data_IF_043007068846
#
_entry.id   IF_043007068846
#
_cell.length_a   1.000
_cell.length_b   1.000
_cell.length_c   1.000
_cell.angle_alpha   90.00
_cell.angle_beta   90.00
_cell.angle_gamma   90.00
#
_symmetry.space_group_name_H-M   'P 1'
#
loop_
_entity.id
_entity.type
_entity.pdbx_description
1 polymer ?
#
# COMPACT_ATOMS: atom_id res chain seq x y z
N UNK A 1 12.73 13.28 -13.35
CA UNK A 1 13.31 15.17 -13.24
C UNK A 1 11.89 15.74 -14.18
N UNK A 2 11.68 14.81 -15.33
CA UNK A 2 10.29 15.78 -16.03
C UNK A 2 9.68 16.15 -15.59
N UNK A 3 8.63 15.34 -14.23
CA UNK A 3 7.37 15.26 -13.77
C UNK A 3 7.35 16.56 -12.63
N UNK A 4 9.03 16.77 -11.99
CA UNK A 4 8.51 18.03 -11.67
C UNK A 4 8.80 19.78 -12.40
N UNK A 5 9.44 19.68 -13.68
CA UNK A 5 9.08 20.40 -14.69
C UNK A 5 8.25 20.89 -15.07
N UNK A 6 7.29 20.17 -14.99
CA UNK A 6 6.32 19.62 -15.38
C UNK A 6 4.86 20.70 -14.57
N UNK A 7 5.04 20.25 -13.29
CA UNK A 7 4.67 20.52 -12.19
C UNK A 7 5.00 22.23 -11.58
N UNK A 8 5.99 22.39 -12.09
CA UNK A 8 6.47 24.06 -12.27
C UNK A 8 5.84 24.47 -12.78
N UNK A 9 5.95 24.06 -14.41
CA UNK A 9 5.50 25.01 -15.61
C UNK A 9 3.79 25.24 -15.14
N UNK A 10 3.18 24.32 -14.56
CA UNK A 10 1.95 23.90 -14.17
C UNK A 10 1.44 25.21 -13.00
N UNK A 11 2.52 25.35 -12.14
CA UNK A 11 2.17 26.17 -10.78
C UNK A 11 2.48 27.79 -11.21
N UNK A 12 3.31 27.71 -12.37
CA UNK A 12 3.63 29.06 -12.73
C UNK A 12 2.34 29.75 -13.06
N UNK A 13 1.58 28.81 -14.46
CA UNK A 13 0.70 29.12 -14.97
C UNK A 13 -0.56 29.59 -14.10
N UNK A 14 -0.16 28.72 -13.44
CA UNK A 14 -1.96 28.80 -11.89
C UNK A 14 -1.41 29.89 -11.46
N UNK A 15 -0.41 30.34 -10.84
CA UNK A 15 -0.05 31.21 -9.58
C UNK A 15 -0.05 32.89 -10.57
N UNK A 16 0.34 32.62 -11.62
CA UNK A 16 0.80 33.70 -12.29
C UNK A 16 -0.73 34.29 -12.64
N UNK A 17 -1.65 33.70 -13.19
CA UNK A 17 -3.13 33.71 -13.09
C UNK A 17 -4.03 34.60 -12.28
N UNK A 18 -3.72 33.88 -10.97
CA UNK A 18 -4.19 34.08 -9.61
C UNK A 18 -3.78 34.93 -9.31
N UNK A 19 -2.78 35.18 -8.72
CA UNK A 19 -2.22 36.44 -8.20
C UNK A 19 -1.86 37.71 -8.62
N UNK A 20 -1.99 37.78 -10.30
CA UNK A 20 -2.07 38.73 -10.53
C UNK A 20 -3.57 39.34 -10.51
N UNK A 21 -4.35 38.46 -10.20
CA UNK A 21 -5.98 38.66 -10.72
C UNK A 21 -6.62 38.99 -9.28
N UNK A 22 -5.90 39.09 -8.11
CA UNK A 22 -6.20 39.33 -6.41
C UNK A 22 -5.49 40.62 -6.26
N UNK A 23 -4.68 41.06 -6.76
CA UNK A 23 -4.12 42.27 -6.37
C UNK A 23 -3.36 42.87 -7.27
N UNK A 24 -3.18 44.03 -7.08
CA UNK A 24 -2.37 44.79 -8.32
C UNK A 24 -1.08 45.10 -7.98
N UNK A 25 -0.39 44.87 -6.50
CA UNK A 25 0.84 45.02 -5.74
C UNK A 25 1.30 43.32 -5.32
N UNK A 26 0.70 42.18 -6.44
CA UNK A 26 0.66 40.54 -5.60
C UNK A 26 1.48 40.32 -5.77
N UNK A 27 3.11 40.98 -6.53
CA UNK A 27 4.41 40.30 -6.19
C UNK A 27 4.99 41.05 -4.94
N UNK A 28 4.79 41.78 -4.38
CA UNK A 28 5.15 42.50 -3.07
C UNK A 28 4.42 41.72 -1.72
N UNK A 29 3.35 41.61 -1.89
CA UNK A 29 2.31 41.24 -0.75
C UNK A 29 1.82 39.86 -0.59
N UNK A 30 1.82 39.17 -2.13
CA UNK A 30 2.03 38.14 -2.39
C UNK A 30 2.86 36.72 -2.45
N UNK A 31 4.10 37.71 -3.03
CA UNK A 31 5.13 36.97 -3.16
C UNK A 31 5.89 37.13 -2.29
N UNK A 32 6.45 38.17 -2.03
CA UNK A 32 7.85 38.47 -1.74
C UNK A 32 7.38 38.12 -0.05
N UNK A 33 6.46 38.97 0.54
CA UNK A 33 5.95 38.71 2.16
C UNK A 33 5.77 37.32 2.53
N UNK A 34 5.75 36.24 1.82
CA UNK A 34 4.94 35.01 1.70
C UNK A 34 6.42 33.83 1.62
N UNK A 35 7.26 34.02 1.28
CA UNK A 35 8.66 33.49 0.79
C UNK A 35 9.83 33.49 2.12
N UNK A 36 10.90 32.54 2.53
CA UNK A 36 11.94 32.24 3.37
C UNK A 36 12.97 33.62 2.95
N UNK A 37 13.25 33.97 4.02
CA UNK A 37 14.09 35.18 4.19
C UNK A 37 15.15 34.89 2.85
N UNK A 38 16.05 33.79 2.58
CA UNK A 38 16.95 33.04 1.62
C UNK A 38 15.98 33.05 -0.01
N UNK A 39 14.76 32.52 0.08
CA UNK A 39 14.50 32.79 -1.15
C UNK A 39 13.73 34.29 -1.31
N UNK A 40 13.92 35.09 -0.66
CA UNK A 40 13.17 36.36 -0.20
C UNK A 40 14.09 37.10 -1.14
N UNK A 41 15.89 37.14 -0.22
CA UNK A 41 16.92 38.05 -0.89
C UNK A 41 17.16 37.56 -2.84
N UNK A 42 17.17 35.92 -2.78
CA UNK A 42 16.74 36.09 -4.43
C UNK A 42 15.92 36.61 -5.88
N UNK A 43 14.47 36.14 -4.63
CA UNK A 43 13.57 37.22 -5.48
C UNK A 43 13.26 38.70 -5.85
N UNK A 44 14.03 39.27 -4.67
CA UNK A 44 14.42 40.79 -5.08
C UNK A 44 15.38 41.22 -6.03
N UNK A 45 16.58 39.98 -6.01
CA UNK A 45 17.40 40.03 -7.29
C UNK A 45 17.12 39.76 -8.73
N UNK A 46 15.58 39.70 -8.82
CA UNK A 46 15.11 38.96 -9.93
C UNK A 46 14.29 40.02 -10.72
N UNK A 47 13.99 40.20 -11.68
CA UNK A 47 13.04 40.90 -12.37
C UNK A 47 11.41 40.92 -11.54
N UNK A 48 10.71 41.86 -11.56
CA UNK A 48 9.60 42.08 -11.07
C UNK A 48 8.57 40.96 -11.78
N UNK A 49 7.86 40.38 -11.52
CA UNK A 49 6.50 39.46 -11.98
C UNK A 49 7.07 37.73 -12.21
N UNK A 50 8.71 38.19 -12.48
CA UNK A 50 9.49 36.61 -12.86
C UNK A 50 9.11 35.37 -11.68
N UNK A 51 7.66 34.74 -12.06
CA UNK A 51 7.76 33.60 -11.22
C UNK A 51 8.30 32.28 -11.88
N UNK A 52 8.45 32.13 -12.78
CA UNK A 52 9.86 31.36 -13.60
C UNK A 52 10.71 31.24 -12.96
N UNK A 53 11.52 31.93 -12.41
CA UNK A 53 12.67 32.22 -11.83
C UNK A 53 12.70 31.45 -10.23
N UNK A 54 11.57 31.04 -9.68
CA UNK A 54 11.29 30.76 -8.50
C UNK A 54 11.75 29.09 -8.68
N UNK A 55 12.50 28.64 -7.95
CA UNK A 55 12.25 27.37 -7.47
C UNK A 55 10.78 26.21 -7.29
N UNK A 56 10.99 25.27 -7.64
CA UNK A 56 9.61 24.48 -6.87
C UNK A 56 9.34 24.68 -5.73
N UNK A 57 10.13 24.61 -4.94
CA UNK A 57 9.93 24.75 -3.29
C UNK A 57 9.13 26.12 -2.96
N UNK A 58 9.74 27.43 -3.63
CA UNK A 58 9.28 28.37 -3.50
C UNK A 58 7.74 28.54 -4.24
N UNK A 59 7.60 27.91 -4.87
CA UNK A 59 6.52 27.94 -5.63
C UNK A 59 5.00 27.51 -4.87
N UNK A 60 5.50 25.92 -4.60
CA UNK A 60 4.85 24.85 -3.92
C UNK A 60 4.32 25.71 -2.42
N UNK A 61 5.36 26.93 -1.90
CA UNK A 61 5.35 27.06 -0.57
C UNK A 61 4.54 28.75 -0.66
N UNK A 62 4.10 29.34 -1.58
CA UNK A 62 3.39 30.56 -2.37
C UNK A 62 2.02 29.71 -2.28
N UNK A 63 2.22 28.47 -3.24
CA UNK A 63 0.61 28.34 -3.15
C UNK A 63 -0.04 28.00 -2.15
N UNK A 64 0.75 27.39 -1.29
CA UNK A 64 0.17 26.74 0.52
C UNK A 64 0.05 28.06 1.36
N UNK A 65 1.14 28.86 1.28
CA UNK A 65 0.69 30.59 2.08
C UNK A 65 -0.49 31.32 1.56
N UNK A 66 -0.93 31.61 0.44
CA UNK A 66 -1.97 32.40 -0.21
C UNK A 66 -3.07 30.82 -0.52
N UNK A 67 -3.50 29.76 0.31
CA UNK A 67 -4.14 28.54 -0.80
C UNK A 67 -5.43 29.37 -0.20
N UNK A 68 -5.98 30.06 0.87
CA UNK A 68 -7.47 30.52 0.67
C UNK A 68 -8.12 31.98 -0.22
N UNK A 69 -7.28 32.22 -0.47
CA UNK A 69 -7.30 33.13 -1.52
C UNK A 69 -7.38 32.78 -3.33
N UNK A 70 -6.58 32.04 -3.10
CA UNK A 70 -6.35 31.09 -4.60
C UNK A 70 -7.33 30.11 -4.77
N UNK A 71 -8.01 29.31 -3.70
CA UNK A 71 -9.71 28.05 -3.52
C UNK A 71 -10.40 29.08 -3.53
N UNK A 72 -10.54 30.22 -3.18
CA UNK A 72 -12.25 31.33 -3.15
C UNK A 72 -11.72 31.37 -4.58
N UNK A 73 -10.85 32.26 -5.58
CA UNK A 73 -11.23 32.60 -6.73
C UNK A 73 -11.36 31.59 -7.77
N UNK A 74 -10.76 30.03 -7.56
CA UNK A 74 -10.50 29.35 -8.65
C UNK A 74 -11.36 28.03 -8.01
N UNK A 75 -12.33 28.01 -7.17
CA UNK A 75 -12.94 27.15 -6.89
C UNK A 75 -12.40 25.60 -6.54
N UNK A 76 -11.45 25.42 -6.14
CA UNK A 76 -10.23 24.48 -5.97
C UNK A 76 -10.80 23.54 -4.84
N UNK A 77 -10.94 22.37 -4.91
CA UNK A 77 -11.61 21.14 -4.25
C UNK A 77 -10.38 21.49 -2.72
N UNK A 78 -11.18 20.75 -1.48
CA UNK A 78 -10.36 21.50 -0.03
C UNK A 78 -9.12 20.34 -0.45
N UNK A 79 -9.56 19.19 -0.71
CA UNK A 79 -8.41 17.83 -0.54
C UNK A 79 -7.23 18.50 -1.58
N UNK A 80 -7.11 19.27 -2.20
CA UNK A 80 -5.92 20.03 -3.35
C UNK A 80 -4.93 20.30 -2.35
N UNK A 81 -5.54 20.71 -1.44
CA UNK A 81 -4.47 21.42 -0.03
C UNK A 81 -3.71 20.17 0.55
N UNK A 82 -4.12 19.47 0.46
CA UNK A 82 -3.62 17.79 1.03
C UNK A 82 -2.86 17.39 0.32
N UNK A 83 -3.23 17.45 -0.90
CA UNK A 83 -2.06 16.93 -2.05
C UNK A 83 -1.00 17.96 -2.17
N UNK A 84 -1.16 19.33 -1.86
CA UNK A 84 -0.15 20.56 -2.01
C UNK A 84 1.18 20.08 -1.21
N UNK A 85 0.46 19.71 0.05
CA UNK A 85 1.30 19.67 1.07
C UNK A 85 2.45 18.33 1.05
N UNK A 86 1.29 17.14 0.59
CA UNK A 86 2.28 15.78 0.30
C UNK A 86 3.44 16.31 -0.97
N UNK A 87 3.45 17.07 -2.17
CA UNK A 87 4.14 17.76 -3.06
C UNK A 87 5.46 17.85 -2.48
N UNK A 88 5.31 19.03 -1.65
CA UNK A 88 5.97 19.51 -0.49
C UNK A 88 6.73 19.03 0.11
N UNK A 89 6.37 17.49 0.70
CA UNK A 89 7.11 16.59 1.51
C UNK A 89 7.71 15.43 0.44
N UNK A 90 7.04 15.22 -0.79
CA UNK A 90 7.77 14.40 -2.25
C UNK A 90 8.82 15.16 -2.06
N UNK A 91 8.81 16.70 -2.70
CA UNK A 91 9.92 17.11 -3.59
C UNK A 91 11.58 17.21 -2.63
N UNK A 92 10.70 17.98 -1.09
CA UNK A 92 11.65 17.19 0.08
C UNK A 92 12.50 16.15 0.37
N UNK A 93 11.88 15.14 -0.16
CA UNK A 93 12.62 13.87 -0.28
C UNK A 93 12.95 13.17 -1.42
N UNK A 94 12.72 13.67 -2.14
CA UNK A 94 13.48 13.61 -3.71
C UNK A 94 14.99 14.73 -3.51
N UNK A 95 14.83 15.70 -2.86
CA UNK A 95 16.12 16.36 -2.72
C UNK A 95 17.11 15.94 -2.30
N UNK A 96 16.43 14.59 -0.94
CA UNK A 96 17.42 14.11 -0.08
C UNK A 96 17.60 12.42 -0.79
N UNK A 97 17.12 12.15 -1.73
CA UNK A 97 17.29 11.07 -2.48
C UNK A 97 18.65 10.53 -1.94
N UNK A 98 18.58 8.79 -1.21
CA UNK A 98 20.25 8.19 -1.55
C UNK A 98 20.82 8.37 -2.69
N UNK A 99 21.85 7.68 -3.12
CA UNK A 99 22.78 7.40 -4.10
C UNK A 99 22.14 6.52 -5.32
N UNK A 100 21.59 5.26 -4.25
CA UNK A 100 20.90 4.27 -5.10
C UNK A 100 19.49 4.89 -5.53
N UNK A 101 18.71 6.28 -5.43
CA UNK A 101 17.54 6.22 -5.88
C UNK A 101 16.12 6.28 -4.25
N UNK A 102 15.46 6.40 -5.02
CA UNK A 102 14.43 5.61 -3.98
C UNK A 102 13.53 4.76 -5.17
N UNK A 103 13.26 3.67 -4.23
CA UNK A 103 12.06 2.58 -4.67
C UNK A 103 10.69 2.64 -5.70
N UNK A 104 10.96 2.05 -6.40
CA UNK A 104 10.09 2.13 -7.53
C UNK A 104 8.43 2.31 -7.28
N UNK A 105 8.24 1.82 -6.17
CA UNK A 105 7.13 1.86 -5.09
C UNK A 105 6.66 2.89 -4.51
N UNK A 106 7.58 3.59 -4.29
CA UNK A 106 7.84 4.99 -3.87
C UNK A 106 7.58 6.12 -4.98
N UNK A 107 8.38 5.48 -5.79
CA UNK A 107 8.20 6.37 -6.99
C UNK A 107 6.87 6.42 -7.89
N UNK A 108 6.24 5.52 -7.78
CA UNK A 108 4.84 5.61 -8.05
C UNK A 108 3.90 6.29 -7.47
N UNK A 109 3.77 5.78 -5.96
CA UNK A 109 2.68 6.46 -5.51
C UNK A 109 2.93 8.28 -4.99
N UNK A 110 4.19 8.88 -5.44
CA UNK A 110 4.58 10.18 -5.28
C UNK A 110 4.03 10.66 -6.46
N UNK A 111 4.16 9.78 -7.76
CA UNK A 111 3.69 10.40 -8.83
C UNK A 111 2.31 10.06 -9.33
N UNK A 112 1.65 9.68 -8.74
CA UNK A 112 0.18 9.11 -8.36
C UNK A 112 -0.29 10.51 -7.26
N UNK A 113 0.47 11.01 -6.24
CA UNK A 113 0.24 12.18 -5.60
C UNK A 113 0.35 13.50 -6.20
N UNK A 114 1.13 13.52 -7.17
CA UNK A 114 1.34 14.46 -8.20
C UNK A 114 0.78 14.61 -9.68
N UNK A 115 0.18 13.84 -9.70
CA UNK A 115 -0.91 13.36 -10.88
C UNK A 115 -2.64 13.89 -10.19
N UNK A 116 -2.90 13.96 -9.23
CA UNK A 116 -4.10 14.01 -8.23
C UNK A 116 -3.96 15.89 -8.22
N UNK A 117 -2.99 16.43 -7.79
CA UNK A 117 -2.08 17.94 -7.68
C UNK A 117 -2.70 18.60 -8.50
N UNK A 118 -1.95 17.64 -10.10
CA UNK A 118 -2.29 18.64 -11.48
C UNK A 118 -3.59 18.45 -11.88
N UNK A 119 -4.44 17.47 -11.69
CA UNK A 119 -5.59 17.50 -11.91
C UNK A 119 -6.89 18.54 -11.22
N UNK A 120 -6.11 18.28 -9.74
CA UNK A 120 -6.79 19.86 -9.14
C UNK A 120 -6.45 20.99 -10.11
N UNK A 121 -5.15 21.44 -10.16
CA UNK A 121 -5.09 22.48 -10.68
C UNK A 121 -5.05 22.80 -12.47
N UNK A 122 -6.15 21.67 -12.60
CA UNK A 122 -6.77 21.71 -14.19
C UNK A 122 -5.43 21.66 -15.17
N UNK A 123 -4.32 20.44 -15.20
CA UNK A 123 -3.41 20.87 -15.67
C UNK A 123 -3.83 20.31 -17.22
N UNK A 124 -2.80 20.31 -18.56
CA UNK A 124 -3.58 20.19 -19.68
C UNK A 124 -3.18 18.81 -19.98
N UNK A 125 -4.15 18.18 -20.80
CA UNK A 125 -4.34 16.93 -21.23
C UNK A 125 -3.38 16.66 -21.48
N UNK A 126 -2.16 17.03 -22.69
CA UNK A 126 -0.71 17.00 -22.70
C UNK A 126 0.01 16.30 -21.41
N UNK A 127 0.15 16.94 -20.50
CA UNK A 127 0.84 16.55 -19.17
C UNK A 127 0.18 16.25 -18.57
N UNK A 128 -1.12 15.75 -18.58
CA UNK A 128 -1.70 14.64 -17.77
C UNK A 128 -1.47 13.83 -18.23
N UNK A 129 -1.23 13.05 -19.65
CA UNK A 129 -1.02 12.33 -20.61
C UNK A 129 0.64 11.77 -20.25
N UNK A 130 1.63 12.74 -20.06
CA UNK A 130 2.79 12.56 -20.18
C UNK A 130 2.87 11.71 -18.49
N UNK A 131 2.51 12.10 -17.66
CA UNK A 131 2.36 11.43 -16.17
C UNK A 131 1.80 10.18 -15.90
N UNK A 132 0.57 9.97 -16.90
CA UNK A 132 0.10 8.79 -17.03
C UNK A 132 0.66 7.76 -17.75
N UNK A 133 1.80 8.18 -18.79
CA UNK A 133 2.56 7.12 -19.57
C UNK A 133 3.84 6.90 -18.66
N UNK A 134 3.94 7.72 -18.04
CA UNK A 134 5.65 7.04 -17.30
C UNK A 134 4.72 6.56 -16.25
N UNK A 135 3.56 6.85 -15.44
CA UNK A 135 3.35 5.76 -14.42
C UNK A 135 3.10 4.40 -14.88
N UNK A 136 2.71 3.99 -16.24
CA UNK A 136 2.18 3.08 -16.51
C UNK A 136 3.88 2.57 -16.59
N UNK A 137 4.89 2.92 -17.22
CA UNK A 137 6.16 2.85 -17.54
C UNK A 137 6.40 1.77 -15.99
N UNK A 138 6.59 2.85 -14.88
CA UNK A 138 6.49 2.38 -13.42
C UNK A 138 5.65 1.16 -12.98
N UNK A 139 4.34 0.63 -13.26
CA UNK A 139 3.55 -0.16 -12.66
C UNK A 139 4.34 -1.54 -13.81
N UNK A 140 4.31 -1.52 -14.98
CA UNK A 140 5.10 -2.37 -15.63
C UNK A 140 6.28 -2.89 -14.80
N UNK A 141 7.23 -1.84 -14.62
CA UNK A 141 8.29 -2.13 -13.90
C UNK A 141 8.32 -3.37 -12.62
N UNK A 142 7.36 -2.11 -11.85
CA UNK A 142 7.11 -3.32 -10.48
C UNK A 142 6.58 -4.59 -10.97
N UNK A 143 5.78 -4.54 -11.76
CA UNK A 143 4.46 -5.98 -12.37
C UNK A 143 5.94 -7.19 -13.05
N UNK A 144 6.98 -6.49 -13.45
CA UNK A 144 8.00 -7.68 -14.27
C UNK A 144 8.81 -7.76 -12.81
N UNK A 145 8.98 -6.98 -11.41
CA UNK A 145 9.82 -6.95 -10.45
C UNK A 145 9.01 -8.23 -9.62
N UNK A 146 7.62 -8.14 -9.39
CA UNK A 146 7.07 -8.82 -9.06
C UNK A 146 6.84 -10.17 -9.19
N UNK A 147 6.79 -10.35 -10.92
CA UNK A 147 6.87 -11.78 -11.81
C UNK A 147 8.49 -12.20 -11.35
N UNK A 148 9.36 -11.62 -11.38
CA UNK A 148 10.68 -12.36 -10.99
C UNK A 148 10.60 -12.58 -9.76
N UNK A 149 9.88 -12.38 -8.50
CA UNK A 149 10.18 -12.72 -7.12
C UNK A 149 9.02 -13.72 -7.24
N UNK A 150 8.09 -13.88 -7.62
CA UNK A 150 6.97 -14.85 -7.99
C UNK A 150 7.25 -16.04 -9.38
N UNK A 151 8.23 -15.50 -10.12
CA UNK A 151 8.80 -16.54 -11.02
C UNK A 151 10.08 -17.09 -10.89
N UNK A 152 10.98 -16.28 -9.76
CA UNK A 152 11.89 -16.52 -8.60
C UNK A 152 10.79 -18.08 -8.15
N UNK A 153 11.10 -19.25 -8.55
CA UNK A 153 10.72 -20.20 -8.05
C UNK A 153 10.94 -20.25 -6.17
N UNK A 154 10.32 -20.91 -5.48
CA UNK A 154 11.51 -20.75 -4.11
C UNK A 154 12.23 -21.63 -4.98
N UNK A 155 14.04 -20.92 -4.84
CA UNK A 155 14.80 -22.18 -4.62
C UNK A 155 14.88 -23.12 -3.81
N UNK A 156 14.02 -24.52 -4.51
CA UNK A 156 14.20 -25.36 -3.94
C UNK A 156 15.62 -26.32 -4.32
N UNK A 157 15.97 -25.51 -2.67
CA UNK A 157 17.09 -26.05 -2.44
C UNK A 157 16.83 -27.60 -2.25
N UNK A 158 17.06 -28.15 -3.17
CA UNK A 158 17.14 -29.69 -3.55
C UNK A 158 17.89 -29.93 -2.40
N UNK A 159 17.29 -29.76 -1.00
CA UNK A 159 17.57 -30.64 0.07
C UNK A 159 17.21 -31.96 0.05
N UNK A 160 17.68 -33.35 -0.10
CA UNK A 160 17.04 -34.86 0.07
C UNK A 160 16.71 -34.06 1.66
N UNK A 161 15.33 -33.73 1.69
CA UNK A 161 14.67 -33.98 2.87
C UNK A 161 13.24 -34.30 2.49
N UNK A 162 12.80 -35.30 3.43
CA UNK A 162 11.88 -36.23 2.88
C UNK A 162 10.32 -35.42 3.02
N UNK A 163 10.73 -34.44 4.14
CA UNK A 163 9.36 -33.56 4.19
C UNK A 163 9.62 -31.87 4.21
N UNK A 164 8.47 -31.29 3.56
CA UNK A 164 8.11 -30.19 3.38
C UNK A 164 7.42 -29.56 4.66
N UNK A 165 7.85 -27.78 4.72
CA UNK A 165 6.83 -27.32 5.02
C UNK A 165 5.28 -27.13 5.21
N UNK A 166 4.49 -27.20 5.91
CA UNK A 166 3.06 -27.90 6.23
C UNK A 166 2.68 -29.38 5.67
N UNK A 167 3.84 -30.35 5.68
CA UNK A 167 3.14 -31.74 6.03
C UNK A 167 3.17 -31.87 7.63
N UNK A 168 1.66 -32.47 7.68
CA UNK A 168 1.88 -33.49 8.69
C UNK A 168 2.66 -34.44 9.29
N UNK A 169 3.44 -34.78 10.55
CA UNK A 169 3.76 -35.84 10.94
C UNK A 169 3.88 -35.91 12.61
N UNK A 170 4.22 -37.59 12.32
CA UNK A 170 4.31 -37.94 13.97
C UNK A 170 5.19 -38.12 14.63
N UNK A 171 5.56 -38.29 15.87
CA UNK A 171 6.62 -38.50 16.52
C UNK A 171 6.37 -40.35 16.54
N UNK A 172 7.83 -40.81 16.26
CA UNK A 172 7.83 -42.45 16.25
C UNK A 172 8.19 -42.81 17.62
N UNK A 173 8.74 -41.70 18.39
CA UNK A 173 8.61 -42.01 19.88
C UNK A 173 7.09 -42.11 20.75
N UNK A 174 6.07 -40.93 20.01
CA UNK A 174 4.61 -41.19 20.44
C UNK A 174 3.85 -41.13 19.57
N UNK A 175 3.27 -42.38 19.05
CA UNK A 175 2.22 -42.35 18.12
C UNK A 175 0.45 -41.29 18.50
N UNK A 176 0.47 -40.37 19.91
CA UNK A 176 -0.22 -39.81 20.05
C UNK A 176 0.06 -38.46 19.61
N UNK A 177 1.47 -38.32 19.54
CA UNK A 177 1.72 -36.64 19.38
C UNK A 177 1.75 -36.58 17.58
N UNK A 178 1.17 -35.62 17.33
CA UNK A 178 0.53 -35.17 15.76
C UNK A 178 1.50 -33.93 15.96
N UNK A 179 2.07 -33.45 14.55
CA UNK A 179 2.33 -32.16 14.84
C UNK A 179 2.64 -31.82 12.84
N UNK A 180 2.77 -30.26 12.60
CA UNK A 180 2.79 -29.65 11.74
C UNK A 180 4.00 -29.43 11.66
N UNK A 181 4.84 -29.23 10.01
CA UNK A 181 5.95 -28.79 10.09
C UNK A 181 6.15 -27.34 9.93
N UNK A 182 6.55 -26.53 10.56
CA UNK A 182 6.54 -25.31 10.34
C UNK A 182 7.66 -24.53 9.69
N UNK A 183 9.05 -25.54 9.82
CA UNK A 183 10.46 -24.84 9.07
C UNK A 183 11.62 -26.25 8.98
N UNK A 184 11.66 -26.31 7.79
CA UNK A 184 13.30 -27.21 7.74
C UNK A 184 14.61 -26.44 7.69
N UNK A 185 15.34 -26.99 8.63
CA UNK A 185 16.47 -26.44 9.09
C UNK A 185 17.31 -27.56 8.81
N UNK A 186 17.79 -27.18 7.54
CA UNK A 186 19.41 -28.14 7.02
C UNK A 186 20.78 -27.93 7.89
N UNK A 187 20.73 -28.89 7.95
CA UNK A 187 22.11 -28.42 8.73
C UNK A 187 23.35 -29.91 8.13
N UNK A 188 24.34 -30.03 8.03
CA UNK A 188 25.86 -30.51 7.38
C UNK A 188 25.51 -32.05 7.74
N UNK A 189 24.84 -32.47 8.58
CA UNK A 189 24.96 -33.96 8.59
C UNK A 189 23.40 -34.84 9.18
N UNK A 190 22.18 -34.08 9.24
CA UNK A 190 21.60 -34.53 9.53
C UNK A 190 19.95 -33.65 9.39
N UNK A 191 18.99 -33.52 8.86
CA UNK A 191 17.53 -32.22 8.69
C UNK A 191 16.89 -32.26 10.05
N UNK A 192 17.32 -30.93 10.65
CA UNK A 192 16.38 -30.57 11.71
C UNK A 192 15.04 -30.15 10.85
N UNK A 193 13.69 -30.14 11.84
CA UNK A 193 12.68 -29.83 11.36
C UNK A 193 12.30 -29.42 12.45
N UNK A 194 11.31 -27.52 12.39
CA UNK A 194 10.61 -27.31 13.43
C UNK A 194 9.43 -27.68 13.72
N UNK A 195 8.61 -28.60 14.20
CA UNK A 195 7.11 -29.25 13.82
C UNK A 195 6.86 -28.48 15.49
N UNK A 196 5.23 -28.28 15.18
CA UNK A 196 4.45 -27.77 15.90
C UNK A 196 3.73 -28.72 16.93
N UNK A 197 3.91 -29.00 18.12
CA UNK A 197 3.32 -29.78 18.76
C UNK A 197 2.85 -29.64 19.83
N UNK A 198 1.46 -29.83 20.17
CA UNK A 198 1.05 -29.56 21.92
C UNK A 198 1.22 -28.08 21.82
N UNK A 199 0.60 -26.76 21.26
CA UNK A 199 0.97 -25.53 21.75
C UNK A 199 2.47 -25.25 21.40
N UNK A 200 3.49 -25.88 21.18
CA UNK A 200 4.82 -25.34 21.11
C UNK A 200 5.35 -25.93 20.09
N UNK A 201 6.42 -24.98 19.22
CA UNK A 201 7.81 -25.61 18.39
C UNK A 201 8.66 -26.12 19.00
N UNK A 202 8.84 -27.15 18.25
CA UNK A 202 9.96 -27.91 19.10
C UNK A 202 11.12 -28.41 17.62
N UNK A 203 11.87 -28.68 17.69
CA UNK A 203 13.02 -29.12 16.53
C UNK A 203 13.46 -30.55 16.78
N UNK A 204 12.95 -31.38 15.83
CA UNK A 204 13.07 -32.75 16.08
C UNK A 204 13.57 -32.76 14.52
N UNK A 205 14.68 -34.21 14.78
CA UNK A 205 15.44 -35.02 13.48
C UNK A 205 14.36 -35.87 12.54
N UNK A 206 14.78 -35.96 11.22
CA UNK A 206 14.03 -36.73 10.11
C UNK A 206 13.74 -38.16 10.70
N UNK A 207 14.93 -38.10 11.68
CA UNK A 207 14.46 -39.76 11.70
C UNK A 207 13.86 -40.04 13.03
N UNK A 208 13.28 -39.25 13.39
CA UNK A 208 12.04 -39.30 14.84
C UNK A 208 10.93 -38.86 13.96
N UNK A 209 10.39 -38.38 12.79
CA UNK A 209 9.40 -38.27 12.33
C UNK A 209 8.98 -39.34 11.40
N UNK A 210 7.20 -39.28 11.24
CA UNK A 210 6.80 -40.32 10.47
C UNK A 210 5.67 -39.50 9.53
N UNK A 211 5.62 -39.94 8.41
CA UNK A 211 4.44 -38.53 7.84
C UNK A 211 2.98 -39.75 7.83
N UNK A 212 2.28 -38.91 8.22
CA UNK A 212 0.97 -38.81 8.04
C UNK A 212 0.26 -38.51 7.18
N UNK A 213 -0.43 -39.39 5.77
CA UNK A 213 -1.08 -38.64 4.60
C UNK A 213 -2.30 -38.69 5.70
N UNK A 214 -3.09 -37.58 6.22
CA UNK A 214 -4.05 -37.49 6.68
C UNK A 214 -4.82 -37.59 5.39
N UNK A 215 -5.08 -38.10 4.45
CA UNK A 215 -6.46 -37.96 3.40
C UNK A 215 -7.71 -37.15 4.37
N UNK A 216 -7.57 -36.02 3.54
CA UNK A 216 -8.61 -35.30 4.47
C UNK A 216 -9.89 -35.46 3.60
N UNK A 217 -10.25 -36.56 4.33
CA UNK A 217 -11.93 -36.84 4.16
C UNK A 217 -12.85 -35.28 3.49
N UNK A 218 -12.94 -34.55 2.70
CA UNK A 218 -13.91 -33.61 2.21
C UNK A 218 -14.91 -34.88 2.10
N UNK A 219 -16.06 -35.20 2.99
CA UNK A 219 -17.34 -35.44 3.09
C UNK A 219 -18.18 -34.44 2.18
N UNK A 220 -18.31 -34.59 0.68
CA UNK A 220 -18.85 -34.23 0.15
C UNK A 220 -20.55 -34.56 0.51
N UNK A 221 -21.44 -33.64 1.34
CA UNK A 221 -22.93 -33.55 1.76
C UNK A 221 -23.76 -32.85 0.64
N UNK A 222 -25.14 -33.43 0.59
CA UNK A 222 -26.18 -32.75 -0.53
C UNK A 222 -26.20 -31.29 0.49
N UNK A 223 -26.59 -30.37 -0.50
CA UNK A 223 -27.38 -29.41 0.25
C UNK A 223 -28.81 -29.75 1.08
N UNK A 224 -29.45 -30.88 1.57
CA UNK A 224 -30.20 -30.81 1.91
C UNK A 224 -29.78 -31.70 3.31
N UNK A 225 -28.66 -32.54 3.25
CA UNK A 225 -28.21 -33.40 4.00
C UNK A 225 -27.37 -32.63 5.23
N UNK A 226 -26.56 -31.02 4.63
CA UNK A 226 -26.13 -29.60 4.91
C UNK A 226 -27.02 -29.36 5.97
N UNK A 227 -28.16 -28.80 4.99
CA UNK A 227 -29.63 -28.27 5.61
C UNK A 227 -30.12 -29.03 7.35
N UNK A 228 -30.29 -30.35 6.93
CA UNK A 228 -30.22 -31.44 8.35
C UNK A 228 -29.80 -31.50 8.81
N UNK A 229 -28.21 -31.33 8.95
CA UNK A 229 -27.30 -31.09 10.16
C UNK A 229 -27.19 -30.29 10.63
N UNK A 230 -27.20 -28.73 9.92
CA UNK A 230 -27.10 -27.69 9.92
C UNK A 230 -28.52 -27.32 11.50
N UNK A 231 -29.77 -27.86 11.07
CA UNK A 231 -30.99 -27.76 12.09
C UNK A 231 -30.51 -28.59 13.09
N UNK A 232 -30.31 -29.92 13.02
CA UNK A 232 -29.79 -30.80 14.38
C UNK A 232 -28.64 -29.94 15.18
N UNK A 233 -27.87 -29.03 14.20
CA UNK A 233 -26.69 -28.71 15.29
C UNK A 233 -27.67 -27.14 15.82
N UNK A 234 -28.03 -26.29 15.29
CA UNK A 234 -28.40 -25.84 16.13
C UNK A 234 -29.69 -26.15 17.21
N UNK A 235 -30.22 -27.35 16.92
CA UNK A 235 -31.26 -27.95 18.05
C UNK A 235 -30.57 -28.20 19.51
N UNK A 236 -29.33 -28.99 19.51
CA UNK A 236 -28.07 -29.26 20.26
C UNK A 236 -27.59 -27.91 21.28
N UNK A 237 -27.11 -27.36 20.12
CA UNK A 237 -26.95 -25.92 20.95
C UNK A 237 -27.73 -25.03 21.37
N UNK A 238 -28.39 -24.95 22.29
CA UNK A 238 -29.76 -24.67 23.13
C UNK A 238 -29.51 -23.27 23.59
N UNK A 239 -28.89 -21.93 22.50
CA UNK A 239 -28.10 -21.01 23.08
C UNK A 239 -29.58 -20.21 23.53
N UNK A 240 -29.30 -19.64 25.05
CA UNK A 240 -30.87 -18.81 25.63
C UNK A 240 -31.27 -17.67 25.24
N UNK A 241 -31.03 -17.38 23.96
CA UNK A 241 -30.93 -16.01 22.92
C UNK A 241 -32.05 -16.72 21.52
N UNK A 242 -32.78 -18.32 22.00
CA UNK A 242 -33.63 -18.24 20.49
C UNK A 242 -34.33 -19.29 21.05
N UNK A 243 -36.12 -18.62 21.40
CA UNK A 243 -36.87 -19.34 22.12
C UNK A 243 -37.56 -20.04 20.49
N UNK A 244 -37.07 -21.18 20.19
CA UNK A 244 -38.09 -22.61 19.53
C UNK A 244 -39.14 -22.90 19.96
N UNK A 245 -40.40 -22.14 19.24
CA UNK A 245 -41.70 -22.73 19.53
C UNK A 245 -41.76 -24.41 19.05
N UNK A 246 -41.06 -25.12 19.45
CA UNK A 246 -41.30 -26.41 18.88
C UNK A 246 -42.96 -27.07 19.19
N UNK A 247 -43.95 -26.57 18.21
CA UNK A 247 -45.23 -26.48 18.32
C UNK A 247 -45.73 -28.19 19.35
N UNK A 248 -45.53 -27.58 20.69
CA UNK A 248 -46.59 -28.68 22.23
C UNK A 248 -47.80 -27.89 21.81
N UNK A 249 -48.70 -28.60 21.00
CA UNK A 249 -50.05 -28.25 20.55
C UNK A 249 -50.49 -29.26 19.89
N UNK A 250 -50.57 -30.50 21.03
CA UNK A 250 -51.39 -31.27 20.90
C UNK A 250 -51.81 -32.67 21.94
N UNK A 251 -51.75 -32.46 23.37
CA UNK A 251 -52.13 -33.37 23.77
C UNK A 251 -53.47 -32.86 24.57
N UNK A 252 -54.14 -33.01 24.66
CA UNK A 252 -55.68 -33.48 25.60
C UNK A 252 -56.82 -33.97 24.92
N UNK A 253 -57.42 -35.40 25.56
CA UNK A 253 -58.15 -35.68 25.08
C UNK A 253 -59.95 -34.77 25.12
#
# INVERSE_FOLDING_TARGET
>A
MEIFSLLNRQLVKVLGNTLSALDADWWHSLVLDKLIYQQKSFAVSLPPQALERLDLAALLRLADQNWYDIANQSGFNREARNWLKQAQTIRNRWAHAPADGLSDDVRYRDIDTIERLLQAFAADNETLGQIKQEKQELLNRLACQQKTLDEAAPESISTNTGYKPGDMVRLKADPRKTGAITAVLNAEVENRYQVFIDGSISSLYESQLEPITVATTRTTVTPDELHAAMTALQLRDRGTRHLYSLFASRIAA
#
